data_IF_328641668286
#
_entry.id   IF_328641668286
#
_cell.length_a   1.000
_cell.length_b   1.000
_cell.length_c   1.000
_cell.angle_alpha   90.00
_cell.angle_beta   90.00
_cell.angle_gamma   90.00
#
_symmetry.space_group_name_H-M   'P 1'
#
loop_
_entity.id
_entity.type
_entity.pdbx_description
1 polymer ?
#
# COMPACT_ATOMS: atom_id res chain seq x y z
N UNK A 1 -2.82 0.51 -8.45
CA UNK A 1 -2.62 -0.17 -7.34
C UNK A 1 -2.82 -2.07 -7.12
N UNK A 2 -1.95 -2.78 -6.89
CA UNK A 2 -2.47 -3.93 -6.91
C UNK A 2 -2.36 -4.27 -5.14
N UNK A 3 -3.09 -5.49 -4.82
CA UNK A 3 -3.36 -6.29 -3.57
C UNK A 3 -2.44 -7.54 -3.80
N UNK A 4 -1.77 -7.72 -3.33
CA UNK A 4 -1.35 -9.43 -3.62
C UNK A 4 -1.18 -9.32 -4.82
N UNK A 5 -1.53 -10.81 -5.16
CA UNK A 5 -1.97 -11.50 -6.49
C UNK A 5 -3.31 -11.06 -7.22
N UNK A 6 -4.47 -10.46 -6.76
CA UNK A 6 -5.19 -9.57 -7.20
C UNK A 6 -4.86 -8.90 -8.67
N UNK A 7 -6.17 -8.05 -9.19
CA UNK A 7 -6.32 -7.43 -10.55
C UNK A 7 -5.87 -6.01 -9.94
N UNK A 8 -5.08 -5.73 -10.26
CA UNK A 8 -4.65 -3.96 -10.63
C UNK A 8 -6.02 -3.03 -10.16
N UNK A 9 -5.78 -1.98 -9.50
CA UNK A 9 -6.54 -1.00 -9.63
C UNK A 9 -6.07 -0.79 -10.68
N UNK A 10 -7.14 0.16 -11.87
CA UNK A 10 -5.98 1.07 -13.23
C UNK A 10 -6.81 2.41 -13.00
N UNK A 11 -6.17 3.49 -13.43
CA UNK A 11 -6.29 5.27 -13.64
C UNK A 11 -6.16 5.33 -11.97
N UNK A 12 -5.98 6.82 -12.39
CA UNK A 12 -6.25 7.65 -11.33
C UNK A 12 -7.21 7.93 -10.41
N UNK A 13 -8.32 8.19 -11.13
CA UNK A 13 -9.79 8.27 -10.65
C UNK A 13 -10.35 7.13 -9.56
N UNK A 14 -10.71 5.84 -10.29
CA UNK A 14 -10.57 4.94 -9.73
C UNK A 14 -9.59 4.32 -8.57
N UNK A 15 -8.57 4.49 -8.66
CA UNK A 15 -7.64 4.30 -7.55
C UNK A 15 -8.18 5.72 -6.45
N UNK A 16 -7.93 6.66 -6.44
CA UNK A 16 -8.45 8.38 -5.45
C UNK A 16 -9.56 7.69 -5.21
N UNK A 17 -10.62 7.23 -5.48
CA UNK A 17 -11.75 6.78 -4.98
C UNK A 17 -12.22 5.37 -4.13
N UNK A 18 -10.68 4.22 -4.22
CA UNK A 18 -10.85 3.46 -3.54
C UNK A 18 -9.99 3.87 -2.33
N UNK A 19 -8.84 4.25 -2.79
CA UNK A 19 -8.32 4.53 -1.70
C UNK A 19 -8.89 6.10 -0.27
N UNK A 20 -9.95 6.93 -0.91
CA UNK A 20 -10.66 7.84 0.01
C UNK A 20 -11.72 6.58 0.73
N UNK A 21 -12.22 5.80 0.49
CA UNK A 21 -13.24 4.73 0.98
C UNK A 21 -12.27 3.89 1.64
N UNK A 22 -10.94 3.68 1.74
CA UNK A 22 -10.51 2.94 2.66
C UNK A 22 -10.26 3.93 3.87
N UNK A 23 -9.03 4.56 3.30
CA UNK A 23 -9.10 6.15 4.29
C UNK A 23 -9.96 6.25 5.90
N UNK A 24 -11.19 6.53 5.14
CA UNK A 24 -12.71 6.90 5.53
C UNK A 24 -13.11 5.62 6.67
N UNK A 25 -12.67 4.66 6.27
CA UNK A 25 -13.35 3.20 7.04
C UNK A 25 -11.79 3.16 7.85
N UNK A 26 -10.84 3.59 7.90
CA UNK A 26 -9.37 2.57 9.48
C UNK A 26 -9.71 4.33 10.64
N UNK A 27 -9.32 3.38 11.09
CA UNK A 27 -8.78 4.11 12.71
C UNK A 27 -7.46 3.28 12.73
N UNK A 28 -6.74 4.17 12.16
CA UNK A 28 -5.31 4.01 12.69
C UNK A 28 -4.22 3.83 14.16
N UNK A 29 -4.06 2.48 14.63
CA UNK A 29 -3.18 2.93 15.87
C UNK A 29 -1.60 2.79 15.42
N UNK A 30 -1.25 2.14 14.65
CA UNK A 30 0.11 2.24 14.21
C UNK A 30 0.43 2.24 12.28
N UNK A 31 1.35 3.40 11.70
CA UNK A 31 1.86 3.03 10.44
C UNK A 31 3.13 3.09 10.66
N UNK A 32 4.09 2.43 10.56
CA UNK A 32 5.75 2.70 10.60
C UNK A 32 6.51 2.10 9.84
N UNK A 33 7.47 2.63 9.25
CA UNK A 33 8.18 2.22 8.52
C UNK A 33 9.54 1.18 9.10
N UNK A 34 9.51 0.53 8.35
CA UNK A 34 10.90 -0.50 9.06
C UNK A 34 11.56 -0.33 8.48
N UNK A 35 11.65 0.04 7.03
CA UNK A 35 12.88 0.14 5.93
C UNK A 35 12.22 0.42 4.41
N UNK A 36 13.75 1.07 3.73
CA UNK A 36 13.18 1.49 2.47
C UNK A 36 14.84 0.51 1.41
N UNK A 37 14.23 0.32 0.69
CA UNK A 37 15.08 0.08 -0.61
C UNK A 37 14.63 0.85 -1.89
N UNK A 38 15.75 1.26 -2.41
CA UNK A 38 16.09 2.31 -3.65
C UNK A 38 16.51 1.56 -5.09
N UNK A 39 16.12 0.82 -6.16
CA UNK A 39 16.88 0.48 -7.12
C UNK A 39 16.47 1.64 -8.03
N UNK A 40 17.24 2.54 -8.14
CA UNK A 40 17.34 3.41 -9.25
C UNK A 40 17.43 3.15 -10.49
N UNK A 41 18.55 1.97 -10.92
CA UNK A 41 18.09 1.27 -12.29
C UNK A 41 16.64 0.73 -12.86
N UNK A 42 16.66 0.70 -11.99
CA UNK A 42 15.02 -0.15 -12.69
C UNK A 42 14.08 0.75 -12.28
N UNK A 43 14.09 1.93 -11.65
CA UNK A 43 12.80 3.08 -11.02
C UNK A 43 12.06 2.11 -9.93
N UNK A 44 12.42 1.78 -8.94
CA UNK A 44 11.65 1.28 -8.39
C UNK A 44 12.66 1.06 -7.03
N UNK A 45 11.48 1.68 -5.88
CA UNK A 45 11.12 1.17 -4.69
C UNK A 45 10.59 0.10 -3.68
N UNK A 46 10.97 -0.34 -2.81
CA UNK A 46 10.37 -0.93 -1.72
C UNK A 46 10.48 0.25 -0.06
N UNK A 47 8.91 -0.03 0.33
CA UNK A 47 8.59 0.57 1.69
C UNK A 47 8.51 -0.68 2.65
N UNK A 48 9.07 -0.98 3.47
CA UNK A 48 8.78 -2.24 4.85
C UNK A 48 7.76 -1.56 5.29
N UNK A 49 7.03 -1.61 6.29
CA UNK A 49 5.79 -1.26 6.87
C UNK A 49 5.48 -2.14 8.31
N UNK A 50 5.41 -1.96 9.13
CA UNK A 50 4.70 -2.23 10.29
C UNK A 50 3.46 -1.26 10.52
N UNK A 51 2.19 -1.94 10.55
CA UNK A 51 0.77 -1.49 10.10
C UNK A 51 -0.23 -2.64 11.71
N UNK A 52 -0.98 -1.54 12.35
CA UNK A 52 -2.19 -1.34 13.42
C UNK A 52 -3.22 -0.74 12.84
N UNK A 53 -4.61 -1.25 12.44
CA UNK A 53 -5.11 -0.87 12.55
C UNK A 53 -6.79 -1.42 12.65
N UNK A 54 -7.99 -0.81 12.97
CA UNK A 54 -9.51 -0.92 13.27
C UNK A 54 -9.66 -0.50 11.62
N UNK A 55 -10.40 -1.83 10.58
CA UNK A 55 -11.34 -1.51 9.26
C UNK A 55 -12.39 -1.36 10.23
N UNK A 56 -13.29 -0.44 9.62
CA UNK A 56 -14.95 -0.81 9.97
C UNK A 56 -15.47 -1.82 9.54
N UNK A 57 -15.16 -2.38 8.51
CA UNK A 57 -15.77 -3.98 7.62
C UNK A 57 -14.55 -5.07 8.15
N UNK A 58 -13.57 -4.57 8.47
CA UNK A 58 -12.86 -6.15 8.88
C UNK A 58 -11.79 -5.94 10.07
N UNK A 59 -12.68 -5.47 10.58
CA UNK A 59 -12.21 -5.74 12.63
C UNK A 59 -10.41 -5.07 12.63
N UNK A 60 -9.82 -5.68 13.93
CA UNK A 60 -8.24 -5.34 13.94
C UNK A 60 -7.54 -5.75 12.94
N UNK A 61 -7.06 -5.41 12.20
CA UNK A 61 -5.78 -5.32 11.01
C UNK A 61 -4.42 -5.62 11.89
N UNK A 62 -3.76 -6.42 12.07
CA UNK A 62 -2.12 -6.26 12.32
C UNK A 62 -1.64 -6.93 11.50
N UNK A 63 -0.69 -6.25 10.79
CA UNK A 63 0.53 -7.05 9.83
C UNK A 63 1.50 -6.20 9.29
N UNK A 64 2.58 -6.87 8.61
CA UNK A 64 3.62 -6.52 8.28
C UNK A 64 3.81 -6.43 6.41
N UNK A 65 3.78 -5.64 5.91
CA UNK A 65 3.29 -5.22 4.54
C UNK A 65 4.79 -4.83 3.84
N UNK A 66 5.29 -5.23 2.62
CA UNK A 66 5.93 -4.28 1.68
C UNK A 66 5.06 -3.82 0.55
N UNK A 67 4.84 -2.63 0.61
CA UNK A 67 5.12 -1.46 -0.47
C UNK A 67 5.93 -1.55 -1.67
N UNK A 68 5.68 -2.09 -3.10
CA UNK A 68 7.09 -2.02 -4.03
C UNK A 68 6.18 -1.21 -4.77
N UNK A 69 7.03 0.07 -4.94
CA UNK A 69 6.65 0.50 -6.40
C UNK A 69 7.28 1.30 -7.66
N UNK A 70 7.13 1.15 -8.25
CA UNK A 70 7.69 1.63 -9.99
C UNK A 70 7.30 2.78 -9.95
N UNK A 71 7.97 4.06 -10.58
CA UNK A 71 8.36 5.25 -10.36
C UNK A 71 8.61 5.52 -12.07
N UNK A 72 7.70 6.42 -12.50
CA UNK A 72 8.05 7.13 -14.04
C UNK A 72 7.50 8.84 -13.76
N UNK A 73 8.69 9.77 -14.07
CA UNK A 73 8.50 11.41 -14.21
C UNK A 73 8.22 11.59 -12.63
N UNK A 74 9.39 11.17 -12.06
CA UNK A 74 8.86 11.91 -10.55
C UNK A 74 7.87 10.84 -9.66
N UNK A 75 6.90 10.66 -9.69
CA UNK A 75 5.82 9.97 -9.20
C UNK A 75 5.18 8.63 -9.45
N UNK A 76 4.40 7.64 -8.08
CA UNK A 76 4.56 6.66 -8.26
C UNK A 76 3.71 6.33 -9.72
N UNK A 77 3.93 5.25 -10.57
CA UNK A 77 2.69 5.08 -11.81
C UNK A 77 2.22 3.56 -11.24
N UNK A 78 2.81 2.82 -10.55
CA UNK A 78 2.46 1.38 -9.97
C UNK A 78 2.71 0.88 -8.65
N UNK A 79 2.16 0.46 -7.55
CA UNK A 79 2.03 0.40 -6.83
C UNK A 79 1.57 -1.27 -6.10
N UNK A 80 2.58 -1.96 -5.67
CA UNK A 80 2.23 -3.33 -5.57
C UNK A 80 2.19 -3.62 -3.72
N UNK A 81 1.50 -4.23 -3.31
CA UNK A 81 1.38 -4.71 -1.63
C UNK A 81 1.64 -5.97 -1.45
N UNK A 82 2.45 -6.26 -0.93
CA UNK A 82 2.38 -7.79 -0.37
C UNK A 82 2.25 -7.97 0.96
N UNK A 83 1.44 -8.74 1.36
CA UNK A 83 1.27 -9.17 2.88
C UNK A 83 0.27 -10.34 3.05
N UNK A 84 0.31 -10.53 4.37
CA UNK A 84 -0.67 -11.86 4.88
C UNK A 84 -1.23 -10.70 5.56
N UNK A 85 -2.77 -10.96 6.22
CA UNK A 85 -3.43 -10.87 7.45
C UNK A 85 -3.73 -12.23 8.74
N UNK A 86 -3.12 -12.22 9.82
CA UNK A 86 -3.37 -12.82 10.73
C UNK A 86 -4.90 -13.12 10.85
#
# INVERSE_FOLDING_TARGET
MQENTQNPTVGFEENLAREKDFVAKVKWNLAKVLGTIVDEENNRSIVEWELDYVHKEWGHIKATQASVQTWKDGKIFHERFYYTVK
#
